data_IF_592366903911
#
_entry.id   IF_592366903911
#
_cell.length_a   1.000
_cell.length_b   1.000
_cell.length_c   1.000
_cell.angle_alpha   90.00
_cell.angle_beta   90.00
_cell.angle_gamma   90.00
#
_symmetry.space_group_name_H-M   'P 1'
#
loop_
_entity.id
_entity.type
_entity.pdbx_description
1 polymer ?
#
# COMPACT_ATOMS: atom_id res chain seq x y z
N UNK A 1 11.14 -8.90 0.24
CA UNK A 1 11.36 -8.20 -0.43
C UNK A 1 11.53 -8.58 -1.86
N UNK A 2 10.55 -8.40 -2.81
CA UNK A 2 10.60 -9.46 -4.14
C UNK A 2 10.53 -10.77 -3.16
N UNK A 3 11.06 -11.81 -3.71
CA UNK A 3 11.63 -13.11 -2.94
C UNK A 3 12.62 -13.58 -1.86
N UNK A 4 12.80 -12.66 -1.53
CA UNK A 4 13.91 -12.16 -0.70
C UNK A 4 13.39 -12.27 0.43
N UNK A 5 13.67 -13.18 1.64
CA UNK A 5 13.44 -12.57 2.83
C UNK A 5 14.23 -11.69 3.57
N UNK A 6 13.87 -10.67 4.14
CA UNK A 6 14.72 -9.47 4.86
C UNK A 6 14.82 -9.69 6.46
N UNK A 7 15.61 -9.00 7.51
CA UNK A 7 15.77 -8.63 8.62
C UNK A 7 15.63 -7.08 8.68
N UNK A 8 14.84 -6.67 8.88
CA UNK A 8 14.53 -5.08 9.56
C UNK A 8 15.08 -5.43 11.21
N UNK A 9 15.88 -4.71 11.42
CA UNK A 9 16.41 -4.32 12.24
C UNK A 9 16.79 -2.93 13.10
N UNK A 10 16.76 -2.32 14.12
CA UNK A 10 17.25 -1.12 15.01
C UNK A 10 18.53 -1.86 15.92
N UNK A 11 19.56 -0.73 15.16
CA UNK A 11 20.69 -0.89 16.43
C UNK A 11 20.40 -0.03 17.72
N UNK A 12 22.04 -0.73 18.37
CA UNK A 12 22.22 0.00 19.66
C UNK A 12 22.15 1.85 19.31
N UNK A 13 22.23 2.30 18.74
CA UNK A 13 22.72 3.25 18.17
C UNK A 13 21.14 4.30 17.75
N UNK A 14 20.14 3.17 17.53
CA UNK A 14 18.73 3.58 16.93
C UNK A 14 19.10 3.48 15.25
N UNK A 15 19.81 3.35 14.78
CA UNK A 15 19.99 3.13 13.26
C UNK A 15 19.15 2.46 12.75
N UNK A 16 18.51 2.53 11.78
CA UNK A 16 17.85 1.25 11.25
C UNK A 16 18.33 0.65 10.20
N UNK A 17 18.66 -0.20 10.09
CA UNK A 17 18.97 -1.52 9.06
C UNK A 17 18.39 -2.74 7.96
N UNK A 18 17.87 -3.16 7.31
CA UNK A 18 17.46 -3.70 6.00
C UNK A 18 19.01 -5.08 5.94
N UNK A 19 18.72 -6.16 6.25
CA UNK A 19 20.12 -7.13 5.66
C UNK A 19 18.96 -8.51 4.46
N UNK A 20 19.62 -8.74 4.15
CA UNK A 20 19.00 -10.35 3.60
C UNK A 20 19.06 -11.43 4.43
N UNK A 21 18.39 -12.01 4.68
CA UNK A 21 18.31 -12.85 5.84
C UNK A 21 18.85 -13.98 5.23
N UNK A 22 20.09 -14.20 5.55
CA UNK A 22 20.69 -15.01 4.43
C UNK A 22 22.66 -14.98 5.37
N UNK A 23 22.48 -16.16 5.92
CA UNK A 23 23.89 -16.43 6.98
C UNK A 23 24.99 -16.27 5.66
N UNK A 24 25.83 -15.61 5.60
CA UNK A 24 27.08 -15.76 4.53
C UNK A 24 28.21 -16.68 4.18
N UNK A 25 28.03 -17.64 5.51
CA UNK A 25 28.65 -18.75 5.51
C UNK A 25 28.10 -19.78 4.36
N UNK A 26 26.83 -20.51 4.59
CA UNK A 26 26.19 -21.50 3.82
C UNK A 26 24.43 -21.40 3.52
N UNK A 27 24.50 -19.84 3.65
CA UNK A 27 23.17 -19.88 3.27
C UNK A 27 21.57 -19.30 3.99
N UNK A 28 22.19 -20.67 5.55
CA UNK A 28 20.98 -20.54 6.21
C UNK A 28 20.31 -19.28 6.47
N UNK A 29 19.04 -18.84 6.76
CA UNK A 29 17.74 -17.92 7.47
C UNK A 29 18.77 -17.94 8.20
N UNK A 30 19.16 -16.71 9.15
CA UNK A 30 19.62 -16.23 10.27
C UNK A 30 18.54 -15.76 11.33
N UNK A 31 17.35 -15.21 10.90
CA UNK A 31 16.14 -14.58 11.50
C UNK A 31 15.29 -15.67 11.43
N UNK A 32 14.55 -16.52 12.12
CA UNK A 32 13.29 -17.07 12.13
C UNK A 32 11.85 -16.71 12.41
N UNK A 33 11.91 -15.55 12.97
CA UNK A 33 11.24 -15.30 14.05
C UNK A 33 10.39 -13.86 12.90
N UNK A 34 9.11 -13.46 13.51
CA UNK A 34 8.34 -12.31 12.66
C UNK A 34 8.68 -11.33 13.56
N UNK A 35 9.09 -11.07 14.94
CA UNK A 35 10.00 -9.88 14.90
C UNK A 35 10.42 -10.39 16.66
N UNK A 36 10.95 -9.51 17.60
CA UNK A 36 11.51 -9.64 18.62
C UNK A 36 12.56 -8.76 19.11
N UNK A 37 13.31 -8.60 20.41
CA UNK A 37 14.64 -8.26 20.12
C UNK A 37 16.15 -8.85 20.35
N UNK A 38 16.61 -8.96 19.94
CA UNK A 38 18.22 -9.59 19.77
C UNK A 38 19.23 -8.26 19.76
N UNK A 39 20.11 -8.78 20.79
CA UNK A 39 21.59 -8.52 20.70
C UNK A 39 22.35 -8.11 19.67
N UNK A 40 22.02 -9.72 19.40
CA UNK A 40 23.26 -10.68 18.09
C UNK A 40 22.18 -11.34 17.33
N UNK A 41 22.34 -11.77 15.96
CA UNK A 41 21.67 -13.15 15.65
C UNK A 41 22.37 -13.80 15.02
N UNK A 42 22.47 -14.97 15.69
CA UNK A 42 23.23 -15.99 16.07
C UNK A 42 22.81 -17.13 14.85
N UNK A 43 23.43 -17.90 13.77
CA UNK A 43 22.92 -18.78 12.72
C UNK A 43 22.92 -20.33 13.34
N UNK A 44 21.94 -20.52 13.15
CA UNK A 44 21.68 -21.64 14.08
C UNK A 44 21.97 -23.53 13.54
N UNK A 45 23.12 -22.96 11.88
CA UNK A 45 23.50 -24.13 11.68
C UNK A 45 24.81 -24.26 11.98
N UNK A 46 25.62 -23.28 12.05
CA UNK A 46 27.24 -23.02 12.03
C UNK A 46 27.49 -22.23 13.68
N UNK A 47 26.96 -21.15 13.97
CA UNK A 47 26.76 -20.20 15.19
C UNK A 47 27.42 -19.04 14.70
N UNK A 48 27.82 -19.10 13.15
CA UNK A 48 28.34 -17.17 13.05
C UNK A 48 26.96 -16.03 13.44
N UNK A 49 27.40 -15.61 13.94
CA UNK A 49 27.01 -14.60 14.92
C UNK A 49 27.53 -13.05 14.66
N UNK A 50 25.94 -12.53 14.06
CA UNK A 50 26.49 -10.93 13.27
C UNK A 50 25.49 -9.91 14.38
N UNK A 51 26.45 -8.84 14.51
CA UNK A 51 25.24 -7.73 15.40
C UNK A 51 24.31 -6.73 14.71
N UNK A 52 23.58 -6.47 15.55
CA UNK A 52 22.36 -5.76 14.83
C UNK A 52 22.49 -5.15 13.34
N UNK A 53 24.07 -4.45 13.39
CA UNK A 53 24.50 -3.29 12.45
C UNK A 53 25.14 -4.17 11.59
N UNK A 54 24.47 -5.74 11.18
CA UNK A 54 24.87 -6.74 10.45
C UNK A 54 26.64 -6.88 10.28
N UNK A 55 27.26 -6.68 10.94
CA UNK A 55 28.92 -6.87 11.19
C UNK A 55 28.96 -8.70 11.65
N UNK A 56 29.46 -9.17 11.06
CA UNK A 56 29.76 -10.59 11.65
C UNK A 56 30.80 -10.17 12.81
N UNK A 57 30.25 -10.68 14.42
CA UNK A 57 31.55 -10.15 15.67
C UNK A 57 31.98 -12.36 15.93
N UNK A 58 31.02 -13.18 15.58
CA UNK A 58 31.49 -14.17 16.03
C UNK A 58 31.53 -15.64 15.36
N UNK A 59 32.68 -16.11 15.36
CA UNK A 59 32.48 -17.01 14.49
C UNK A 59 33.78 -18.27 15.15
N UNK A 60 32.57 -19.68 15.39
CA UNK A 60 33.14 -20.89 15.84
C UNK A 60 34.40 -20.96 15.40
N UNK A 61 35.51 -21.67 16.06
CA UNK A 61 37.08 -22.22 15.15
C UNK A 61 37.50 -21.00 14.75
N UNK A 62 37.33 -20.18 14.59
CA UNK A 62 38.41 -18.87 14.28
C UNK A 62 39.64 -18.68 14.57
N UNK A 63 40.52 -19.21 15.39
CA UNK A 63 41.56 -19.35 15.79
C UNK A 63 42.26 -20.68 15.41
N UNK A 64 41.42 -21.93 15.60
CA UNK A 64 42.08 -22.92 15.52
C UNK A 64 41.28 -23.67 14.36
N UNK A 65 40.54 -24.01 13.57
CA UNK A 65 40.26 -23.53 12.45
C UNK A 65 40.39 -22.74 11.33
N UNK A 66 40.03 -21.94 11.36
CA UNK A 66 40.39 -20.40 10.19
C UNK A 66 41.72 -20.06 10.61
N UNK A 67 42.22 -20.37 11.37
CA UNK A 67 44.13 -20.00 11.96
C UNK A 67 43.66 -18.70 11.77
N UNK A 68 43.06 -17.49 12.32
CA UNK A 68 42.66 -15.90 12.45
C UNK A 68 43.04 -15.65 10.94
N UNK A 69 42.86 -16.32 9.93
CA UNK A 69 42.85 -15.78 8.89
C UNK A 69 41.50 -15.11 7.90
N UNK A 70 40.71 -15.34 8.50
CA UNK A 70 39.09 -14.99 8.31
C UNK A 70 38.70 -13.77 8.40
N UNK A 71 38.95 -12.63 7.33
CA UNK A 71 38.88 -11.32 7.76
C UNK A 71 37.32 -11.17 7.62
N UNK A 72 36.75 -11.04 9.33
CA UNK A 72 35.17 -11.13 9.80
C UNK A 72 34.41 -9.81 8.69
N UNK A 73 35.45 -8.69 8.61
CA UNK A 73 34.79 -7.24 7.78
C UNK A 73 34.43 -7.53 6.38
N UNK A 74 34.54 -8.44 5.75
CA UNK A 74 34.32 -9.09 4.52
C UNK A 74 32.97 -10.10 4.69
N UNK A 75 32.88 -10.38 5.99
CA UNK A 75 31.44 -10.77 6.38
C UNK A 75 30.51 -10.64 6.75
N UNK A 76 29.77 -9.34 6.90
CA UNK A 76 28.49 -8.88 7.44
C UNK A 76 27.71 -9.38 6.53
N UNK A 77 26.76 -9.35 7.35
CA UNK A 77 25.28 -9.22 6.08
C UNK A 77 25.12 -8.56 5.38
N UNK A 78 24.69 -9.41 4.13
CA UNK A 78 24.55 -8.29 2.77
C UNK A 78 23.25 -7.47 3.39
N UNK A 79 23.30 -6.12 3.02
CA UNK A 79 22.09 -5.01 3.13
C UNK A 79 22.22 -4.70 2.25
N UNK A 80 20.95 -3.70 1.86
CA UNK A 80 20.32 -3.62 0.84
C UNK A 80 21.21 -2.02 0.14
N UNK A 81 20.50 -1.94 -1.04
CA UNK A 81 21.80 -1.12 -1.57
C UNK A 81 21.31 0.57 -1.23
N UNK A 82 20.25 0.93 -1.31
CA UNK A 82 19.25 2.41 -0.52
C UNK A 82 17.95 1.53 0.42
N UNK A 83 17.54 2.84 1.05
CA UNK A 83 16.95 2.40 2.27
C UNK A 83 16.28 3.88 2.42
N UNK A 84 14.68 3.98 2.53
CA UNK A 84 14.30 5.29 3.05
C UNK A 84 13.16 5.63 3.86
N UNK A 85 13.55 5.73 4.97
CA UNK A 85 12.70 6.11 6.29
C UNK A 85 11.59 7.15 5.80
N UNK A 86 10.00 6.85 5.08
CA UNK A 86 9.55 7.74 4.79
C UNK A 86 7.98 7.69 5.77
N UNK A 87 8.26 8.76 6.21
CA UNK A 87 7.14 8.71 7.72
C UNK A 87 6.68 7.74 8.41
N UNK A 88 7.72 7.46 9.05
CA UNK A 88 7.82 5.76 9.73
C UNK A 88 7.25 4.73 9.21
N UNK A 89 7.64 4.65 7.57
CA UNK A 89 7.68 3.49 6.87
C UNK A 89 9.10 3.37 6.05
N UNK A 90 9.45 1.90 6.25
CA UNK A 90 10.60 1.49 5.74
C UNK A 90 10.31 1.28 3.93
N UNK A 91 11.14 1.84 3.45
CA UNK A 91 11.54 1.01 2.08
C UNK A 91 12.78 1.26 1.62
N UNK A 92 13.18 0.42 0.67
CA UNK A 92 14.53 -0.30 0.36
C UNK A 92 14.29 -1.12 -0.91
N UNK A 93 15.63 -0.65 -1.01
CA UNK A 93 16.07 -1.37 -2.88
C UNK A 93 17.35 -1.92 -3.10
N UNK A 94 17.37 -3.28 -3.71
CA UNK A 94 18.75 -3.63 -4.16
C UNK A 94 19.45 -3.34 -5.00
N UNK A 95 18.72 -2.51 -5.61
CA UNK A 95 19.46 -1.56 -6.73
C UNK A 95 20.09 -0.37 -6.59
N UNK A 96 21.44 -0.33 -6.39
CA UNK A 96 22.00 1.18 -6.35
C UNK A 96 21.56 2.03 -7.45
N UNK A 97 21.53 1.84 -8.38
CA UNK A 97 21.26 2.87 -9.20
C UNK A 97 19.69 3.11 -9.32
N UNK A 98 18.53 2.57 -8.17
CA UNK A 98 17.01 3.19 -8.11
C UNK A 98 17.00 4.51 -8.17
N UNK A 99 16.13 5.18 -8.38
CA UNK A 99 15.72 6.64 -8.11
C UNK A 99 15.70 6.41 -6.58
N UNK A 100 15.41 7.67 -5.72
CA UNK A 100 15.16 7.92 -4.29
C UNK A 100 13.92 7.71 -4.34
N UNK A 101 13.49 6.87 -2.90
CA UNK A 101 12.27 6.55 -3.23
C UNK A 101 11.00 8.03 -2.82
N UNK A 102 11.27 8.51 -2.94
CA UNK A 102 10.79 10.47 -3.21
C UNK A 102 10.56 10.71 -4.24
N UNK A 103 11.48 10.39 -5.13
CA UNK A 103 11.85 10.65 -6.81
C UNK A 103 10.77 9.31 -7.29
N UNK A 104 11.07 8.26 -7.14
CA UNK A 104 9.97 7.28 -7.51
C UNK A 104 8.56 7.31 -7.28
N UNK A 105 7.90 8.11 -5.94
CA UNK A 105 6.83 8.55 -5.83
C UNK A 105 6.21 9.78 -6.51
N UNK A 106 7.23 10.41 -7.07
CA UNK A 106 7.22 11.36 -8.16
C UNK A 106 5.95 12.28 -7.41
N UNK A 107 5.04 13.14 -8.16
CA UNK A 107 4.02 14.43 -7.71
C UNK A 107 2.50 13.75 -6.46
N UNK A 108 3.10 12.13 -6.89
CA UNK A 108 2.06 11.31 -5.36
C UNK A 108 2.77 11.12 -4.55
N UNK A 109 4.11 11.82 -4.02
CA UNK A 109 4.69 11.48 -2.81
C UNK A 109 4.04 12.21 -1.88
N UNK A 110 3.30 13.17 -2.20
CA UNK A 110 2.94 14.30 -0.97
C UNK A 110 1.28 13.57 -0.51
N UNK A 111 0.45 12.93 -1.53
CA UNK A 111 -0.60 12.42 -1.11
C UNK A 111 -0.21 10.64 -0.26
N UNK A 112 1.33 10.35 -0.86
CA UNK A 112 1.59 9.13 0.16
C UNK A 112 1.59 9.13 1.17
N UNK A 113 2.45 10.71 1.60
CA UNK A 113 2.39 11.12 2.64
C UNK A 113 1.40 11.26 3.86
N UNK A 114 0.17 11.65 3.48
CA UNK A 114 -1.41 11.90 3.91
C UNK A 114 -1.48 10.01 4.21
N UNK A 115 -1.12 9.20 3.91
CA UNK A 115 -1.62 7.85 4.39
C UNK A 115 -0.81 7.52 5.53
N UNK A 116 0.34 8.20 6.11
CA UNK A 116 1.21 8.17 6.82
C UNK A 116 1.38 9.24 7.82
N UNK A 117 0.07 10.04 7.94
CA UNK A 117 0.01 11.21 9.29
C UNK A 117 -1.29 10.85 9.96
N UNK A 118 -1.00 11.30 11.18
CA UNK A 118 -2.71 11.30 12.15
C UNK A 118 -3.37 11.97 11.39
N UNK A 119 -4.54 11.63 12.25
CA UNK A 119 -6.01 12.36 11.80
C UNK A 119 -6.17 13.76 12.19
N UNK A 120 -4.73 14.22 13.50
CA UNK A 120 -4.75 15.42 13.47
C UNK A 120 -3.81 16.12 12.62
N UNK A 121 -3.31 15.28 11.24
CA UNK A 121 -2.86 16.10 10.52
C UNK A 121 -0.94 16.10 11.10
N UNK A 122 -0.69 15.19 12.20
CA UNK A 122 0.57 15.06 12.94
C UNK A 122 1.28 14.17 11.99
N UNK A 123 2.53 14.98 11.33
CA UNK A 123 3.59 13.33 10.30
C UNK A 123 3.95 12.19 11.85
N UNK A 124 4.06 11.17 11.65
CA UNK A 124 4.10 10.28 11.97
C UNK A 124 2.99 9.56 12.74
N UNK A 125 2.02 10.21 13.04
CA UNK A 125 1.27 10.31 14.16
C UNK A 125 0.29 8.71 14.29
N UNK A 126 0.65 8.16 13.41
CA UNK A 126 -0.23 6.25 13.57
C UNK A 126 0.81 5.57 14.17
N UNK A 127 0.47 4.59 14.27
CA UNK A 127 0.92 3.35 15.09
C UNK A 127 -0.13 2.05 14.37
N UNK A 128 0.76 0.97 14.60
CA UNK A 128 0.15 -0.51 13.99
C UNK A 128 -0.34 -0.68 15.59
N UNK A 129 -1.53 -1.67 15.46
CA UNK A 129 -2.36 -2.03 16.60
C UNK A 129 -2.59 -3.31 17.02
N UNK A 130 -1.78 -4.20 16.08
CA UNK A 130 -1.97 -5.26 15.62
C UNK A 130 -1.12 -6.20 14.93
N UNK A 131 -0.65 -7.61 15.57
CA UNK A 131 -0.22 -8.43 14.40
C UNK A 131 -0.28 -8.35 13.02
N UNK A 132 0.47 -8.31 11.85
CA UNK A 132 -0.01 -8.31 10.72
C UNK A 132 -0.42 -9.80 10.24
N UNK A 133 -2.26 -9.43 9.70
CA UNK A 133 -2.40 -10.46 8.94
C UNK A 133 -1.85 -10.83 7.76
N UNK A 134 -1.57 -12.24 7.19
CA UNK A 134 -1.09 -12.60 6.20
C UNK A 134 -1.89 -14.00 5.68
N UNK A 135 -2.11 -14.15 4.81
CA UNK A 135 -2.55 -15.35 4.12
C UNK A 135 -2.49 -15.52 2.61
N UNK A 136 -2.67 -16.66 1.88
CA UNK A 136 -2.29 -17.34 0.68
C UNK A 136 -3.48 -17.07 0.07
N UNK A 137 -3.38 -16.26 -1.48
CA UNK A 137 -4.11 -16.37 -2.45
C UNK A 137 -3.81 -17.33 -3.91
N UNK A 138 -4.51 -17.90 -4.83
CA UNK A 138 -4.62 -18.68 -5.36
C UNK A 138 -4.95 -17.73 -6.83
N UNK A 139 -3.72 -17.05 -6.82
CA UNK A 139 -4.31 -16.20 -8.10
C UNK A 139 -3.10 -15.42 -7.97
N UNK A 140 -2.68 -14.74 -9.61
CA UNK A 140 -1.77 -13.89 -9.66
C UNK A 140 -1.87 -12.12 -8.94
N UNK A 141 -1.31 -11.84 -8.35
CA UNK A 141 -0.90 -10.92 -7.13
C UNK A 141 -1.64 -9.28 -8.25
N UNK A 142 -1.34 -9.10 -9.72
CA UNK A 142 -2.05 -8.31 -10.54
C UNK A 142 -3.63 -8.10 -9.73
N UNK A 143 -4.05 -9.29 -10.37
CA UNK A 143 -5.74 -9.33 -9.87
C UNK A 143 -6.15 -8.36 -8.18
N UNK A 144 -5.68 -8.75 -7.35
CA UNK A 144 -6.02 -8.02 -6.42
C UNK A 144 -5.42 -6.48 -6.01
N UNK A 145 -3.67 -6.65 -6.82
CA UNK A 145 -3.68 -4.64 -6.81
C UNK A 145 -4.67 -4.20 -7.84
N UNK A 146 -5.13 -4.38 -8.69
CA UNK A 146 -5.51 -3.78 -9.65
C UNK A 146 -7.14 -3.55 -8.99
N UNK A 147 -8.19 -4.20 -8.20
CA UNK A 147 -9.58 -4.05 -7.68
C UNK A 147 -8.61 -3.14 -6.65
N UNK A 148 -8.10 -2.93 -5.84
CA UNK A 148 -7.39 -2.23 -4.83
C UNK A 148 -6.49 -0.86 -5.41
N UNK A 149 -6.12 -0.63 -6.67
CA UNK A 149 -5.68 0.35 -7.40
C UNK A 149 -6.75 1.42 -7.30
N UNK A 150 -7.89 1.11 -7.35
CA UNK A 150 -9.61 1.75 -6.96
C UNK A 150 -10.84 1.63 -8.24
N UNK A 151 -11.00 0.30 -8.54
CA UNK A 151 -11.98 -0.28 -8.57
C UNK A 151 -12.75 -0.45 -7.97
N UNK A 152 -14.00 1.07 -8.34
CA UNK A 152 -15.63 1.63 -7.29
C UNK A 152 -16.11 0.65 -8.03
N UNK A 153 -16.27 0.26 -9.67
CA UNK A 153 -17.31 -0.01 -10.74
C UNK A 153 -17.45 -1.86 -9.64
N UNK A 154 -17.11 -2.23 -9.43
CA UNK A 154 -17.07 -3.82 -8.84
C UNK A 154 -17.85 -3.70 -7.72
N UNK A 155 -17.81 -2.68 -6.73
CA UNK A 155 -18.29 -2.88 -5.42
C UNK A 155 -19.77 -2.83 -5.10
N UNK A 156 -20.61 -2.37 -6.41
CA UNK A 156 -22.16 -2.49 -6.16
C UNK A 156 -22.94 -4.36 -6.59
N UNK A 157 -21.94 -5.24 -7.22
CA UNK A 157 -22.12 -6.38 -7.49
C UNK A 157 -21.70 -7.03 -6.36
N UNK A 158 -20.19 -6.96 -6.32
CA UNK A 158 -19.38 -7.93 -5.71
C UNK A 158 -19.50 -7.92 -4.24
N UNK A 159 -19.91 -6.41 -3.42
CA UNK A 159 -20.05 -6.51 -2.16
C UNK A 159 -22.14 -6.59 -1.96
N UNK A 160 -22.47 -7.41 -2.66
CA UNK A 160 -23.98 -7.34 -2.60
C UNK A 160 -24.06 -8.13 -1.42
N UNK A 161 -23.88 -9.43 -0.88
CA UNK A 161 -24.06 -9.84 0.63
C UNK A 161 -23.81 -8.73 1.90
N UNK A 162 -23.56 -7.89 1.40
CA UNK A 162 -22.75 -6.99 3.00
C UNK A 162 -24.35 -6.01 2.96
N UNK A 163 -24.75 -5.36 1.68
CA UNK A 163 -26.00 -4.59 1.77
C UNK A 163 -26.86 -5.55 2.25
N UNK A 164 -27.05 -7.04 1.17
CA UNK A 164 -28.25 -7.86 1.93
C UNK A 164 -28.71 -8.20 3.21
N UNK A 165 -27.27 -8.36 3.81
CA UNK A 165 -26.96 -8.56 5.31
C UNK A 165 -27.64 -7.48 6.06
N UNK A 166 -27.82 -6.26 5.71
CA UNK A 166 -27.71 -4.84 6.22
C UNK A 166 -26.58 -4.51 7.47
N UNK A 167 -25.31 -5.24 7.04
CA UNK A 167 -23.71 -4.84 7.90
C UNK A 167 -23.34 -3.47 7.25
N UNK A 168 -23.51 -3.09 6.09
CA UNK A 168 -23.24 -1.90 5.68
C UNK A 168 -23.45 -0.75 6.48
N UNK A 169 -22.33 0.62 5.90
CA UNK A 169 -22.99 1.68 6.50
C UNK A 169 -24.24 2.61 6.63
N UNK A 170 -25.07 1.99 6.09
CA UNK A 170 -26.48 2.43 6.08
C UNK A 170 -27.41 1.16 6.27
N UNK A 171 -27.02 -0.02 6.33
CA UNK A 171 -28.02 -1.13 6.01
C UNK A 171 -29.27 -0.79 7.27
N UNK A 172 -28.67 -0.62 9.09
CA UNK A 172 -29.52 -0.64 10.06
C UNK A 172 -30.32 0.62 9.40
N UNK A 173 -30.20 2.31 9.42
CA UNK A 173 -30.94 3.08 9.17
C UNK A 173 -31.80 2.71 8.38
N UNK A 174 -31.66 2.26 7.13
CA UNK A 174 -32.51 2.54 5.99
C UNK A 174 -33.92 0.79 5.97
N UNK A 175 -33.66 0.39 6.96
CA UNK A 175 -34.65 -0.78 7.22
C UNK A 175 -34.29 -2.03 6.19
N UNK A 176 -33.26 -2.27 5.50
CA UNK A 176 -33.43 -2.89 4.25
C UNK A 176 -32.27 -2.79 3.14
N UNK A 177 -30.78 -3.36 3.16
CA UNK A 177 -29.70 -3.06 2.46
C UNK A 177 -29.88 -2.05 1.28
N UNK A 178 -29.23 -1.35 0.65
CA UNK A 178 -28.94 -0.73 -0.51
C UNK A 178 -29.20 -1.44 -1.81
N UNK A 179 -30.26 -0.93 -2.76
CA UNK A 179 -30.22 -1.67 -3.88
C UNK A 179 -29.11 -1.39 -4.92
N UNK A 180 -28.34 -2.32 -5.11
CA UNK A 180 -27.06 -2.90 -5.76
C UNK A 180 -27.05 -1.69 -6.73
N UNK A 181 -27.73 -1.18 -7.15
CA UNK A 181 -27.41 -0.57 -8.35
C UNK A 181 -27.05 0.84 -7.97
N UNK A 182 -27.95 1.05 -6.49
CA UNK A 182 -27.64 2.86 -6.58
C UNK A 182 -26.12 2.64 -5.34
N UNK A 183 -25.50 2.97 -6.58
CA UNK A 183 -23.71 3.30 -5.61
C UNK A 183 -23.55 3.51 -4.31
N UNK A 184 -23.34 2.87 -4.02
CA UNK A 184 -22.62 3.56 -2.36
C UNK A 184 -21.84 4.57 -2.52
N UNK A 185 -21.04 4.98 -3.29
CA UNK A 185 -20.47 6.37 -3.58
C UNK A 185 -21.26 7.34 -3.80
N UNK A 186 -21.15 8.28 -3.35
CA UNK A 186 -21.74 9.82 -3.85
C UNK A 186 -20.86 9.74 -5.50
N UNK A 187 -20.97 9.23 -6.75
CA UNK A 187 -20.74 9.45 -7.93
C UNK A 187 -20.71 10.53 -8.15
N UNK A 188 -20.71 11.94 -7.39
CA UNK A 188 -19.93 13.12 -7.61
C UNK A 188 -19.10 13.60 -7.23
N UNK A 189 -18.12 12.92 -6.34
CA UNK A 189 -17.40 13.15 -6.10
C UNK A 189 -15.99 12.48 -6.20
N UNK A 190 -16.22 11.05 -6.49
CA UNK A 190 -14.84 10.11 -6.76
C UNK A 190 -14.40 10.23 -7.60
N UNK A 191 -12.98 10.84 -8.03
CA UNK A 191 -11.90 10.69 -8.66
C UNK A 191 -10.89 9.39 -8.95
N UNK A 192 -11.06 8.69 -10.04
CA UNK A 192 -9.48 8.17 -10.49
C UNK A 192 -8.62 9.32 -10.46
N UNK A 193 -7.03 8.78 -9.85
CA UNK A 193 -5.80 9.78 -9.75
C UNK A 193 -4.68 9.08 -9.96
N UNK A 194 -3.89 9.24 -11.20
CA UNK A 194 -2.47 9.00 -11.46
C UNK A 194 -1.43 9.77 -11.89
N UNK A 195 -0.55 9.78 -11.36
CA UNK A 195 0.92 10.15 -12.27
C UNK A 195 1.25 9.52 -12.61
N UNK A 196 2.31 9.96 -14.09
CA UNK A 196 3.02 8.87 -15.28
C UNK A 196 3.65 7.62 -14.81
N UNK A 197 3.82 7.60 -13.57
CA UNK A 197 4.45 6.10 -12.77
C UNK A 197 3.93 5.27 -12.09
N UNK A 198 2.47 4.98 -12.78
CA UNK A 198 1.83 3.70 -12.21
C UNK A 198 1.14 3.80 -11.27
N UNK A 199 1.67 4.87 -9.93
CA UNK A 199 0.83 4.97 -9.04
C UNK A 199 -0.55 5.41 -9.09
N UNK A 200 -1.58 5.02 -8.16
CA UNK A 200 -2.70 5.66 -8.84
C UNK A 200 -3.69 5.73 -6.90
N UNK A 201 -4.41 6.53 -7.18
CA UNK A 201 -5.62 6.65 -6.40
C UNK A 201 -7.06 6.84 -6.46
N UNK A 202 -8.33 6.33 -5.86
CA UNK A 202 -9.53 6.46 -5.87
C UNK A 202 -9.31 8.01 -4.65
N UNK A 203 -9.87 9.25 -4.83
CA UNK A 203 -10.19 10.14 -4.28
C UNK A 203 -10.85 11.02 -4.13
N UNK A 204 -11.80 11.72 -2.90
CA UNK A 204 -12.84 12.31 -2.93
C UNK A 204 -12.28 13.90 -3.29
N UNK A 205 -12.67 14.20 -4.17
CA UNK A 205 -12.36 15.86 -4.61
C UNK A 205 -13.59 17.12 -4.24
N UNK A 206 -13.79 17.33 -3.20
CA UNK A 206 -14.74 18.48 -2.60
C UNK A 206 -14.97 19.89 -3.58
N UNK A 207 -15.95 20.80 -4.05
CA UNK A 207 -15.55 22.04 -4.28
C UNK A 207 -16.04 22.37 -3.04
N UNK A 208 -15.70 22.09 -1.98
CA UNK A 208 -16.12 23.47 -0.45
C UNK A 208 -15.66 22.30 0.77
N UNK A 209 -14.51 22.98 1.02
CA UNK A 209 -13.84 22.57 2.36
C UNK A 209 -15.38 21.76 3.64
N UNK A 210 -15.40 20.44 3.70
CA UNK A 210 -16.34 20.10 4.89
C UNK A 210 -16.03 18.53 5.65
N UNK A 211 -16.11 18.33 6.61
CA UNK A 211 -16.14 17.27 6.97
C UNK A 211 -17.08 16.08 5.94
N UNK A 212 -16.51 14.69 5.46
CA UNK A 212 -17.21 14.02 4.46
C UNK A 212 -18.10 13.36 5.24
N UNK A 213 -19.40 13.42 4.61
CA UNK A 213 -20.64 13.03 5.42
C UNK A 213 -20.88 11.46 5.52
N UNK A 214 -19.58 10.67 5.32
CA UNK A 214 -19.76 9.69 5.75
C UNK A 214 -18.88 8.88 7.24
N UNK A 215 -18.77 10.56 7.78
CA UNK A 215 -18.08 9.69 9.35
C UNK A 215 -19.01 9.14 9.90
N UNK A 216 -20.47 9.41 10.11
CA UNK A 216 -21.42 9.48 10.47
C UNK A 216 -22.03 7.80 10.11
N UNK A 217 -21.60 6.92 9.46
CA UNK A 217 -22.20 5.80 8.56
C UNK A 217 -20.79 4.63 8.82
N UNK A 218 -19.64 4.76 8.78
CA UNK A 218 -19.06 3.92 9.23
C UNK A 218 -18.14 2.97 10.73
N UNK A 219 -18.70 4.12 12.01
CA UNK A 219 -18.30 3.52 12.77
C UNK A 219 -18.80 4.46 14.01
N UNK A 220 -20.32 3.88 13.64
CA UNK A 220 -21.89 4.73 14.20
C UNK A 220 -21.53 4.14 15.97
N UNK A 221 -20.45 4.53 16.32
CA UNK A 221 -20.53 4.36 18.13
C UNK A 221 -20.32 5.16 18.54
N UNK A 222 -21.26 6.05 19.22
CA UNK A 222 -21.20 7.48 20.36
C UNK A 222 -19.67 7.64 20.45
N UNK A 223 -19.24 8.76 20.63
CA UNK A 223 -17.61 9.62 20.65
C UNK A 223 -17.08 9.28 19.36
N UNK A 224 -16.78 8.30 18.45
CA UNK A 224 -15.39 7.85 17.27
C UNK A 224 -15.80 9.16 16.81
N UNK A 225 -17.00 9.14 16.23
CA UNK A 225 -17.28 10.18 14.81
C UNK A 225 -17.00 11.76 15.98
N UNK A 226 -17.22 11.83 16.94
CA UNK A 226 -16.78 13.54 17.65
C UNK A 226 -15.37 13.55 17.48
N UNK A 227 -14.65 12.04 18.13
CA UNK A 227 -13.24 12.19 18.05
C UNK A 227 -12.38 12.66 16.95
N UNK A 228 -13.24 11.71 15.40
CA UNK A 228 -12.91 11.86 14.44
C UNK A 228 -12.93 13.48 14.00
N UNK A 229 -14.15 14.46 14.15
CA UNK A 229 -14.08 15.75 14.02
C UNK A 229 -13.34 16.51 14.40
N UNK A 230 -13.07 16.03 15.61
CA UNK A 230 -12.24 16.81 16.43
C UNK A 230 -10.92 17.24 15.65
N UNK A 231 -10.43 15.42 15.71
CA UNK A 231 -8.84 15.73 14.79
C UNK A 231 -9.20 16.33 13.49
N UNK A 232 -9.87 15.90 12.64
CA UNK A 232 -10.22 16.88 11.55
C UNK A 232 -9.97 18.26 11.37
N UNK A 233 -10.71 18.87 12.50
CA UNK A 233 -10.43 20.56 12.66
C UNK A 233 -8.80 20.86 13.02
N UNK A 234 -8.02 20.28 14.10
CA UNK A 234 -6.77 20.56 14.47
C UNK A 234 -6.13 19.84 12.88
N UNK A 235 -6.47 18.87 12.41
CA UNK A 235 -5.93 18.63 10.59
C UNK A 235 -6.15 19.77 9.53
N UNK A 236 -7.21 20.59 9.81
CA UNK A 236 -7.16 21.26 8.68
C UNK A 236 -6.63 23.02 9.18
N UNK A 237 -6.51 23.20 10.63
CA UNK A 237 -5.80 24.39 10.96
C UNK A 237 -4.26 24.09 10.68
N UNK A 238 -3.74 22.57 10.81
CA UNK A 238 -2.42 22.19 10.47
C UNK A 238 -1.95 22.39 9.06
N UNK A 239 -2.95 21.58 8.42
CA UNK A 239 -2.27 21.43 6.83
C UNK A 239 -3.06 22.22 5.90
N UNK A 240 -4.08 23.39 6.43
CA UNK A 240 -4.86 24.17 5.72
C UNK A 240 -4.95 23.60 4.57
N UNK A 241 -6.04 25.04 3.65
CA UNK A 241 -7.38 24.65 3.10
C UNK A 241 -6.86 23.46 1.65
N UNK A 242 -5.24 23.44 1.30
CA UNK A 242 -4.98 22.63 0.03
C UNK A 242 -5.81 21.39 0.14
N UNK A 243 -5.71 20.30 1.43
CA UNK A 243 -5.92 19.46 1.80
C UNK A 243 -7.09 18.46 2.25
N UNK A 244 -8.14 20.04 2.27
CA UNK A 244 -9.55 20.04 3.20
C UNK A 244 -10.33 19.55 1.54
N UNK A 245 -10.09 19.59 0.13
CA UNK A 245 -11.05 19.39 -0.91
C UNK A 245 -10.47 18.03 -1.18
N UNK A 246 -9.83 17.45 -0.85
CA UNK A 246 -9.09 16.06 -0.85
C UNK A 246 -9.46 15.15 0.24
N UNK A 247 -10.55 15.16 0.76
CA UNK A 247 -10.98 14.17 1.68
C UNK A 247 -11.64 13.06 1.44
N UNK A 248 -11.35 11.47 1.64
CA UNK A 248 -12.28 11.38 1.64
C UNK A 248 -13.39 10.45 2.10
N UNK A 249 -13.97 9.42 1.49
CA UNK A 249 -15.53 9.27 2.04
C UNK A 249 -15.25 8.64 3.19
N UNK A 250 -14.42 8.05 3.89
CA UNK A 250 -14.49 7.15 5.28
C UNK A 250 -13.39 8.31 6.13
N UNK A 251 -13.51 7.88 7.49
CA UNK A 251 -12.97 8.45 8.75
C UNK A 251 -11.55 7.70 8.65
N UNK A 252 -11.23 8.41 9.23
CA UNK A 252 -9.63 7.71 9.37
C UNK A 252 -8.62 8.42 8.75
N UNK A 253 -7.31 8.23 8.78
CA UNK A 253 -6.23 8.87 8.42
C UNK A 253 -5.95 9.19 6.60
N UNK A 254 -6.71 8.41 6.13
CA UNK A 254 -6.44 8.54 4.58
C UNK A 254 -7.58 9.15 3.93
N UNK A 255 -7.99 9.88 5.00
CA UNK A 255 -9.24 10.70 4.23
C UNK A 255 -9.81 10.03 3.60
N UNK A 256 -10.25 9.19 2.98
CA UNK A 256 -11.16 8.63 2.04
C UNK A 256 -11.15 7.75 1.22
N UNK A 257 -9.62 8.09 0.80
CA UNK A 257 -9.52 7.47 -0.28
C UNK A 257 -8.67 6.22 -0.23
N UNK A 258 -8.51 5.07 -1.73
CA UNK A 258 -7.41 4.07 -1.57
C UNK A 258 -6.31 4.41 -2.61
N UNK A 259 -5.09 3.95 -2.10
CA UNK A 259 -3.75 4.77 -2.59
C UNK A 259 -3.19 3.54 -2.91
N UNK A 260 -2.62 3.50 -3.96
CA UNK A 260 -1.18 2.44 -4.65
C UNK A 260 -0.41 2.44 -4.68
N UNK A 261 0.69 2.67 -4.20
CA UNK A 261 2.34 2.58 -4.68
C UNK A 261 2.40 1.07 -5.09
N UNK A 262 2.63 1.54 -7.13
CA UNK A 262 3.32 0.70 -8.10
C UNK A 262 4.20 -0.20 -7.57
N UNK A 263 4.66 -1.49 -7.14
CA UNK A 263 3.57 -2.15 -7.98
C UNK A 263 2.35 -2.72 -7.12
N UNK A 264 2.42 -3.06 -5.83
CA UNK A 264 2.07 -3.87 -5.27
C UNK A 264 1.52 -3.54 -3.85
N UNK A 265 1.97 -2.06 -3.62
CA UNK A 265 1.14 -1.98 -2.18
C UNK A 265 0.32 -1.06 -2.01
N UNK A 266 -1.11 -1.33 -1.49
CA UNK A 266 -1.86 -0.41 -1.45
C UNK A 266 -2.08 -0.09 -0.18
N UNK A 267 -2.78 1.37 0.07
CA UNK A 267 -2.89 2.40 1.39
C UNK A 267 -4.30 2.41 1.32
N UNK A 268 -5.54 2.02 2.20
CA UNK A 268 -7.19 1.94 2.69
C UNK A 268 -7.53 2.01 3.83
N UNK A 269 -8.20 3.15 4.25
CA UNK A 269 -8.74 3.21 5.64
C UNK A 269 -8.20 2.31 6.40
N UNK A 270 -7.23 2.94 7.21
CA UNK A 270 -6.41 2.21 8.29
C UNK A 270 -5.73 0.81 8.03
N UNK A 271 -5.88 0.66 6.93
CA UNK A 271 -4.68 -0.38 6.67
C UNK A 271 -3.52 0.23 5.13
N UNK A 272 -2.43 -1.07 5.68
CA UNK A 272 -1.35 -0.97 4.37
C UNK A 272 -1.69 -2.24 4.06
N UNK A 273 -1.92 -2.67 2.89
CA UNK A 273 -2.16 -3.84 2.14
C UNK A 273 -0.93 -3.97 0.87
N UNK A 274 -0.05 -4.73 1.55
CA UNK A 274 1.31 -5.30 0.45
C UNK A 274 0.77 -6.97 -0.34
N UNK A 275 0.81 -6.85 -1.46
CA UNK A 275 0.25 -8.16 -2.70
C UNK A 275 1.43 -8.53 -3.09
N UNK A 276 2.13 -9.67 -1.76
CA UNK A 276 3.17 -10.02 -2.49
C UNK A 276 3.31 -11.39 -3.67
N UNK A 277 3.90 -11.68 -4.34
CA UNK A 277 3.81 -12.66 -5.26
C UNK A 277 4.89 -13.60 -4.77
N UNK A 278 4.31 -14.33 -4.86
CA UNK A 278 4.90 -15.87 -4.45
C UNK A 278 4.62 -17.39 -5.50
N UNK A 279 5.63 -16.49 -7.02
CA UNK A 279 5.69 -17.43 -7.81
C UNK A 279 4.42 -16.94 -8.84
N UNK A 280 3.86 -17.28 -9.87
CA UNK A 280 2.96 -16.59 -10.74
C UNK A 280 1.46 -16.50 -10.65
N UNK A 281 1.52 -17.81 -10.18
CA UNK A 281 -0.13 -18.70 -9.20
C UNK A 281 -0.65 -17.94 -7.90
N UNK A 282 0.50 -17.71 -6.93
CA UNK A 282 0.17 -17.28 -6.00
C UNK A 282 0.67 -16.01 -5.14
N UNK A 283 -0.68 -15.49 -4.38
CA UNK A 283 -0.15 -13.76 -3.67
C UNK A 283 -0.10 -14.38 -2.18
N UNK A 284 0.73 -13.83 -1.92
CA UNK A 284 0.97 -13.78 -0.01
C UNK A 284 0.07 -12.15 0.28
N UNK A 285 -0.95 -12.33 0.86
CA UNK A 285 -1.72 -10.99 1.30
C UNK A 285 -1.55 -10.72 2.42
N UNK A 286 -0.94 -8.77 2.92
CA UNK A 286 -1.08 -9.22 4.24
C UNK A 286 -1.46 -7.84 4.43
N UNK A 287 -1.96 -7.68 5.94
CA UNK A 287 -2.59 -6.50 6.10
C UNK A 287 -2.16 -6.32 7.65
N UNK A 288 -1.82 -5.08 7.23
CA UNK A 288 -1.29 -4.34 7.99
C UNK A 288 -2.43 -2.96 9.20
N UNK A 289 -2.70 -3.01 10.28
CA UNK A 289 -3.80 -1.98 10.67
C UNK A 289 -2.86 -0.93 11.52
N UNK A 290 -3.48 0.21 10.99
CA UNK A 290 -3.34 1.35 11.31
C UNK A 290 -4.26 2.56 12.64
N UNK A 291 -3.58 3.02 13.40
CA UNK A 291 -4.75 3.83 14.39
C UNK A 291 -3.81 4.96 14.42
N UNK A 292 -4.19 6.21 15.17
CA UNK A 292 -3.75 7.14 15.62
C UNK A 292 -3.21 6.79 16.73
N UNK A 293 -1.55 7.12 17.23
CA UNK A 293 -0.96 6.87 18.54
C UNK A 293 -1.77 7.14 19.95
N UNK A 294 -2.60 8.44 19.92
CA UNK A 294 -2.64 9.02 20.76
C UNK A 294 -4.05 9.12 20.41
N UNK A 295 -4.86 8.08 20.22
CA UNK A 295 -6.16 7.68 20.33
C UNK A 295 -6.68 6.93 21.11
N UNK A 296 -7.81 7.78 22.17
CA UNK A 296 -8.46 6.98 23.32
C UNK A 296 -8.68 5.20 22.96
N UNK A 297 -8.84 4.37 23.84
CA UNK A 297 -8.98 3.34 23.85
C UNK A 297 -9.99 2.58 23.34
N UNK A 298 -11.35 3.33 23.81
CA UNK A 298 -11.98 3.24 22.56
C UNK A 298 -12.21 3.08 21.38
N UNK A 299 -11.48 4.27 20.61
CA UNK A 299 -11.32 4.48 19.24
C UNK A 299 -10.86 3.70 18.55
N UNK A 300 -9.46 2.73 19.21
CA UNK A 300 -8.89 1.83 19.13
C UNK A 300 -9.67 0.66 18.71
N UNK A 301 -10.12 0.36 20.19
CA UNK A 301 -11.39 -0.65 19.96
C UNK A 301 -12.37 -0.55 18.74
N UNK A 302 -12.89 0.36 18.43
CA UNK A 302 -13.74 0.55 17.27
C UNK A 302 -13.09 0.39 16.10
N UNK A 303 -11.93 0.80 15.72
CA UNK A 303 -11.52 0.45 14.29
C UNK A 303 -11.14 -0.41 14.31
N UNK A 304 -10.45 -1.47 15.52
CA UNK A 304 -10.50 -3.15 15.60
C UNK A 304 -11.09 -4.00 15.01
N UNK A 305 -12.64 -3.54 15.71
CA UNK A 305 -13.55 -4.20 15.26
C UNK A 305 -14.63 -4.17 13.80
N UNK A 306 -14.15 -2.68 13.64
CA UNK A 306 -14.36 -2.66 11.82
C UNK A 306 -13.50 -3.27 11.12
N UNK A 307 -12.08 -3.08 11.11
CA UNK A 307 -11.14 -3.70 10.25
C UNK A 307 -11.44 -5.13 10.21
N UNK A 308 -11.49 -5.84 11.70
CA UNK A 308 -12.00 -6.87 11.56
C UNK A 308 -13.16 -7.55 10.82
N UNK A 309 -14.35 -6.58 10.99
CA UNK A 309 -15.68 -7.06 10.75
C UNK A 309 -15.64 -7.03 8.76
N UNK A 310 -14.83 -6.12 8.42
CA UNK A 310 -14.96 -6.01 6.78
C UNK A 310 -13.64 -6.30 6.23
N UNK A 311 -12.40 -6.23 6.92
CA UNK A 311 -11.22 -6.89 6.02
C UNK A 311 -10.22 -8.40 6.53
N UNK A 312 -9.50 -8.40 5.70
CA UNK A 312 -8.63 -9.79 5.80
C UNK A 312 -9.49 -11.24 5.82
N UNK A 313 -9.22 -12.09 5.97
CA UNK A 313 -9.57 -13.22 5.49
C UNK A 313 -11.11 -14.00 5.69
N UNK A 314 -11.72 -13.57 6.95
CA UNK A 314 -12.45 -13.87 7.25
C UNK A 314 -13.19 -12.35 7.02
N UNK A 315 -12.98 -10.96 6.91
CA UNK A 315 -13.88 -9.85 6.32
C UNK A 315 -15.19 -10.23 5.88
N UNK A 316 -16.12 -9.27 5.56
CA UNK A 316 -17.25 -9.32 4.79
C UNK A 316 -16.77 -9.11 3.55
N UNK A 317 -16.24 -8.31 3.52
CA UNK A 317 -15.67 -7.40 2.32
C UNK A 317 -14.84 -7.93 1.26
N UNK A 318 -13.77 -8.31 1.93
CA UNK A 318 -12.38 -8.96 1.32
C UNK A 318 -12.44 -10.46 0.98
N UNK A 319 -13.57 -11.14 1.54
CA UNK A 319 -13.82 -12.54 1.00
C UNK A 319 -14.33 -12.77 -0.48
N UNK A 320 -15.76 -11.69 -0.71
CA UNK A 320 -15.91 -11.55 -1.75
C UNK A 320 -15.49 -11.13 -2.83
N UNK A 321 -14.35 -10.13 -2.42
CA UNK A 321 -12.82 -9.89 -3.34
C UNK A 321 -12.19 -10.95 -3.97
N UNK A 322 -11.69 -12.13 -2.60
CA UNK A 322 -10.84 -12.75 -2.81
C UNK A 322 -12.09 -14.25 -3.77
N UNK A 323 -12.97 -14.65 -4.08
CA UNK A 323 -13.67 -15.09 -4.38
C UNK A 323 -13.53 -14.85 -6.07
N UNK A 324 -13.81 -13.52 -6.27
CA UNK A 324 -13.61 -12.94 -7.73
C UNK A 324 -12.41 -13.38 -8.39
N UNK A 325 -10.96 -12.93 -7.54
CA UNK A 325 -9.64 -12.50 -7.89
C UNK A 325 -9.71 -14.57 -8.20
N UNK A 326 -9.93 -15.79 -7.46
CA UNK A 326 -9.71 -16.74 -7.08
C UNK A 326 -10.21 -17.73 -8.67
N UNK A 327 -11.45 -16.99 -9.05
CA UNK A 327 -11.66 -17.27 -10.65
C UNK A 327 -11.21 -16.81 -11.68
N UNK A 328 -11.27 -15.47 -11.53
CA UNK A 328 -10.81 -14.83 -12.62
C UNK A 328 -9.40 -15.52 -13.33
N UNK A 329 -8.20 -15.46 -11.97
CA UNK A 329 -7.34 -16.28 -12.54
C UNK A 329 -6.82 -17.07 -13.21
N UNK A 330 -7.85 -18.42 -13.09
CA UNK A 330 -6.95 -19.59 -13.93
C UNK A 330 -8.48 -19.40 -15.02
N UNK A 331 -9.15 -18.38 -15.08
CA UNK A 331 -10.62 -18.41 -16.11
C UNK A 331 -9.16 -17.57 -17.61
N UNK A 332 -8.35 -16.89 -16.61
CA UNK A 332 -7.23 -16.41 -17.68
C UNK A 332 -6.06 -16.85 -18.29
N UNK A 333 -6.32 -18.08 -17.66
CA UNK A 333 -4.82 -19.39 -18.33
C UNK A 333 -5.20 -19.82 -19.80
N UNK A 334 -5.71 -20.03 -19.78
CA UNK A 334 -6.64 -20.72 -20.84
C UNK A 334 -6.18 -20.46 -22.20
N UNK A 335 -5.41 -21.52 -23.40
CA UNK A 335 -5.04 -20.70 -24.55
C UNK A 335 -5.74 -20.13 -25.04
N UNK A 336 -7.22 -20.73 -25.24
CA UNK A 336 -8.23 -20.01 -25.80
C UNK A 336 -8.20 -18.62 -25.22
N UNK A 337 -8.84 -18.57 -23.56
CA UNK A 337 -9.02 -16.89 -23.34
C UNK A 337 -7.90 -16.24 -23.58
N UNK A 338 -6.48 -16.47 -23.94
CA UNK A 338 -5.50 -15.63 -23.68
C UNK A 338 -5.59 -14.77 -25.82
N UNK A 339 -6.37 -15.69 -26.39
CA UNK A 339 -6.44 -15.07 -27.84
C UNK A 339 -7.33 -13.77 -27.94
N UNK A 340 -8.21 -13.74 -26.91
CA UNK A 340 -9.43 -12.54 -27.01
C UNK A 340 -8.44 -11.45 -26.02
N UNK A 341 -8.73 -10.37 -26.25
CA UNK A 341 -8.02 -8.58 -24.98
C UNK A 341 -9.30 -8.63 -24.12
N UNK A 342 -8.74 -8.18 -22.94
CA UNK A 342 -9.99 -7.35 -22.26
C UNK A 342 -10.12 -6.30 -22.20
N UNK A 343 -11.57 -5.82 -21.99
CA UNK A 343 -11.63 -3.99 -22.07
C UNK A 343 -11.10 -3.71 -20.81
N UNK A 344 -10.78 -2.64 -21.18
CA UNK A 344 -9.89 -1.67 -19.98
C UNK A 344 -10.37 -0.16 -20.73
N UNK A 345 -11.92 -0.35 -21.05
CA UNK A 345 -12.35 1.83 -21.98
C UNK A 345 -13.24 1.88 -20.78
N UNK A 346 -13.65 1.62 -19.42
CA UNK A 346 -14.09 2.48 -19.31
C UNK A 346 -13.71 4.13 -18.33
N UNK A 347 -14.27 5.31 -18.70
CA UNK A 347 -14.06 6.29 -18.70
C UNK A 347 -12.74 6.19 -19.90
N UNK A 348 -12.49 5.65 -20.76
CA UNK A 348 -11.22 6.13 -21.88
C UNK A 348 -11.68 7.31 -22.36
N UNK A 349 -10.69 8.17 -22.78
CA UNK A 349 -10.76 9.54 -23.25
C UNK A 349 -11.54 10.67 -22.57
N UNK A 350 -11.69 10.33 -21.37
CA UNK A 350 -12.67 11.44 -20.30
C UNK A 350 -11.43 11.74 -18.84
N UNK A 351 -10.45 11.79 -19.54
CA UNK A 351 -9.33 11.87 -18.55
C UNK A 351 -9.24 14.49 -18.26
N UNK A 352 -8.87 14.34 -17.01
CA UNK A 352 -8.20 15.86 -17.30
C UNK A 352 -7.02 15.93 -16.39
N UNK A 353 -6.84 17.70 -16.38
CA UNK A 353 -5.65 17.92 -14.92
C UNK A 353 -6.62 18.89 -13.86
N UNK A 354 -6.51 18.80 -12.80
CA UNK A 354 -6.81 19.48 -11.62
C UNK A 354 -5.98 20.90 -10.89
N UNK A 355 -5.93 21.83 -11.20
CA UNK A 355 -4.72 22.72 -10.89
C UNK A 355 -4.77 22.03 -9.22
N UNK A 356 -5.59 22.05 -8.32
CA UNK A 356 -5.33 21.19 -6.58
C UNK A 356 -4.50 19.78 -6.45
N UNK A 357 -4.45 19.02 -7.96
CA UNK A 357 -3.64 18.04 -7.39
C UNK A 357 -2.54 18.49 -8.86
N UNK A 358 -1.38 18.73 -8.79
CA UNK A 358 -0.55 19.30 -10.25
C UNK A 358 0.03 18.21 -10.46
N UNK A 359 0.54 17.28 -11.42
CA UNK A 359 1.12 16.60 -11.89
C UNK A 359 0.53 15.34 -12.05
N UNK A 360 -0.65 14.96 -12.04
CA UNK A 360 -1.78 14.10 -11.76
C UNK A 360 -2.87 14.47 -12.84
N UNK A 361 -3.08 13.01 -13.68
CA UNK A 361 -4.07 12.62 -14.63
C UNK A 361 -5.02 11.90 -13.45
N UNK A 362 -6.40 12.53 -13.74
CA UNK A 362 -7.48 12.83 -13.29
C UNK A 362 -8.92 12.06 -14.25
N UNK A 363 -9.62 11.15 -13.92
CA UNK A 363 -10.34 10.27 -14.51
C UNK A 363 -11.75 11.59 -14.40
N UNK A 364 -12.56 11.27 -15.18
CA UNK A 364 -13.83 12.12 -15.42
C UNK A 364 -15.09 11.41 -13.67
N UNK A 365 -15.78 12.32 -13.53
CA UNK A 365 -16.47 12.02 -12.32
C UNK A 365 -17.12 10.78 -13.02
N UNK A 366 -17.17 9.61 -11.77
CA UNK A 366 -17.88 8.56 -11.40
C UNK A 366 -16.54 7.10 -11.88
N UNK A 367 -16.89 5.99 -11.98
CA UNK A 367 -16.23 4.58 -12.14
C UNK A 367 -15.21 4.74 -13.49
N UNK A 368 -13.67 4.71 -13.66
CA UNK A 368 -13.13 4.74 -14.37
C UNK A 368 -11.88 4.01 -14.37
N UNK A 369 -11.21 3.24 -15.59
CA UNK A 369 -10.29 2.33 -15.87
C UNK A 369 -8.52 2.98 -15.79
N UNK A 370 -8.89 4.02 -15.44
CA UNK A 370 -7.57 4.70 -15.67
C UNK A 370 -6.42 4.29 -15.13
N UNK A 371 -7.18 4.27 -13.58
CA UNK A 371 -5.70 3.51 -12.86
C UNK A 371 -5.04 2.29 -13.60
N UNK A 372 -6.44 1.22 -13.81
CA UNK A 372 -6.13 -0.15 -14.51
C UNK A 372 -4.80 0.36 -16.03
N UNK A 373 -5.17 1.03 -16.46
CA UNK A 373 -4.69 1.31 -17.82
C UNK A 373 -3.21 1.56 -17.13
N UNK A 374 -3.23 2.58 -16.30
CA UNK A 374 -2.07 3.71 -16.26
C UNK A 374 -0.52 2.03 -15.70
N UNK A 375 -1.07 1.51 -14.71
CA UNK A 375 -0.40 0.45 -14.34
C UNK A 375 0.23 -0.49 -15.09
N UNK A 376 -0.78 -1.30 -15.81
CA UNK A 376 -0.33 -1.85 -17.14
C UNK A 376 0.60 -1.45 -17.93
N UNK A 377 0.30 -0.05 -18.46
CA UNK A 377 1.31 0.34 -19.22
C UNK A 377 2.54 0.69 -18.57
N UNK A 378 2.58 0.96 -17.29
CA UNK A 378 4.12 1.01 -16.38
C UNK A 378 4.52 -0.60 -16.30
N UNK A 379 3.43 -0.95 -15.89
CA UNK A 379 4.51 -2.67 -15.72
C UNK A 379 4.68 -3.30 -17.07
N UNK A 380 4.22 -2.88 -18.35
CA UNK A 380 5.38 -2.97 -19.59
C UNK A 380 6.60 -2.27 -19.90
N UNK A 381 6.30 -1.04 -19.07
CA UNK A 381 7.57 0.03 -19.33
C UNK A 381 8.59 -0.72 -19.06
N UNK A 382 8.14 -1.52 -17.42
CA UNK A 382 9.06 -1.87 -16.34
C UNK A 382 9.78 -3.55 -17.01
N UNK A 383 8.74 -4.22 -17.62
CA UNK A 383 9.28 -5.33 -18.46
C UNK A 383 10.43 -5.39 -19.36
N UNK A 384 10.05 -3.95 -20.12
CA UNK A 384 10.87 -4.03 -21.34
C UNK A 384 12.21 -3.16 -21.00
N UNK A 385 12.33 -2.12 -20.50
CA UNK A 385 13.27 -1.56 -20.08
C UNK A 385 14.97 -2.15 -19.12
N UNK A 386 15.69 -1.35 -19.92
CA UNK A 386 17.09 -2.20 -19.81
C UNK A 386 17.76 -1.25 -18.28
N UNK A 387 16.99 -0.24 -17.80
CA UNK A 387 18.02 1.01 -16.98
C UNK A 387 16.73 1.76 -16.52
N UNK A 388 17.00 2.53 -15.53
CA UNK A 388 16.13 3.22 -14.88
C UNK A 388 15.82 4.48 -15.90
N UNK A 389 17.21 5.16 -16.18
CA UNK A 389 16.93 6.06 -17.39
C UNK A 389 15.65 6.11 -18.69
N UNK A 390 15.95 4.96 -18.78
CA UNK A 390 14.48 4.50 -19.54
C UNK A 390 13.01 4.93 -19.44
N UNK A 391 13.00 4.06 -18.14
CA UNK A 391 11.70 4.34 -16.73
C UNK A 391 11.12 5.80 -16.44
N UNK A 392 12.64 6.28 -15.90
CA UNK A 392 12.38 7.89 -15.21
C UNK A 392 12.91 8.63 -15.87
N UNK A 393 12.24 9.84 -16.42
CA UNK A 393 13.20 11.07 -17.09
C UNK A 393 14.05 11.42 -16.10
N UNK A 394 15.36 11.41 -16.30
CA UNK A 394 16.42 12.32 -15.70
C UNK A 394 15.59 13.81 -15.68
N UNK A 395 15.18 14.54 -14.48
CA UNK A 395 14.94 15.41 -13.74
C UNK A 395 13.86 16.24 -14.48
N UNK A 396 13.10 16.83 -13.58
CA UNK A 396 11.98 17.50 -14.35
C UNK A 396 12.20 18.84 -14.13
N UNK A 397 13.45 18.91 -13.89
CA UNK A 397 13.61 20.53 -14.11
C UNK A 397 14.26 21.00 -16.05
N UNK A 398 13.87 20.35 -16.49
CA UNK A 398 13.84 21.88 -18.42
C UNK A 398 12.98 20.85 -19.26
N UNK A 399 11.66 21.64 -18.87
CA UNK A 399 11.75 21.76 -21.15
C UNK A 399 10.62 20.06 -21.44
N UNK A 400 9.65 20.00 -21.06
CA UNK A 400 8.77 18.99 -21.31
C UNK A 400 7.68 19.49 -22.47
N UNK A 401 8.50 20.48 -23.82
CA UNK A 401 7.63 20.95 -24.99
C UNK A 401 8.24 19.98 -26.12
N UNK A 402 8.06 19.05 -26.40
CA UNK A 402 8.41 18.08 -27.48
C UNK A 402 8.73 16.71 -27.13
N UNK A 403 8.12 16.00 -27.09
CA UNK A 403 8.30 14.34 -27.64
C UNK A 403 6.65 13.66 -27.97
N UNK A 404 6.10 13.40 -28.90
CA UNK A 404 4.86 13.03 -29.03
C UNK A 404 4.43 11.81 -29.17
N UNK A 405 4.65 11.14 -27.90
CA UNK A 405 3.69 10.00 -27.73
C UNK A 405 2.67 9.53 -28.49
N UNK A 406 2.42 8.74 -29.10
CA UNK A 406 1.96 8.23 -30.11
C UNK A 406 0.50 7.88 -29.01
N UNK A 407 -0.48 8.43 -29.38
CA UNK A 407 -2.03 8.31 -28.68
C UNK A 407 -2.71 6.91 -29.56
N UNK A 408 -2.61 6.07 -28.17
CA UNK A 408 -3.68 4.73 -27.92
C UNK A 408 -4.49 5.24 -27.41
#
# INVERSE_FOLDING_TARGET
MGEEEVILTQDRKGVIHVFLNTCRHRGMKVCRYDEGNALVFTCPFHAWTYDTDGRLVGVPHHKDAYFEELDKSQWGLAEVAQMCNFYGSIWATWDAKAPSFEDYLGPFAETVRWAFMGSDGEDNGLELFSPAQRWRLPTNWKFPAFSFAGDSAHAAMTHLSVNAAAIGPQGEKDGGGRHPMKAPFPAKNGYMAVPDLGHSGQLAIFEQPGIAPYLDTWLADSGVDEYFREQHEKRREKVGDKYIHMQGASPGPFGGGQFHIFPNVTMSNFRILPWHPHGVGMTEAWRLYQVDRNAPKYVKDAIRHFVMRYCGPGGVTESDDMENWNYAHPASLGIIAQKYPYSFHLGLGHNHTDERIPGVTIGDKGPSELNQRSRLTRWVEFMEAKSWDEIYPVSPTKNSSKNGRKKY
#
